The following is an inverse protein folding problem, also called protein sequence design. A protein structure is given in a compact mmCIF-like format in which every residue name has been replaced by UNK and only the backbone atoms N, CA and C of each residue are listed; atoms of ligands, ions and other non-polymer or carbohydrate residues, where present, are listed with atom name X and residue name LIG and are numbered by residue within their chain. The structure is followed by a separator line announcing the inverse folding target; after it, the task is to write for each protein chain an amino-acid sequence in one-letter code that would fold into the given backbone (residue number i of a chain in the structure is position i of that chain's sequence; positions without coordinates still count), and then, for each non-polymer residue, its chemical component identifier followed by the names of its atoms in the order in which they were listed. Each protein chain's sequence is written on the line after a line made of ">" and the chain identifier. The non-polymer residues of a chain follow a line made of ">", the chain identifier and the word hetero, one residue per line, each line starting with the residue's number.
data_IF_566682617756
#
_entry.id   IF_566682617756
#
_cell.length_a   1.000
_cell.length_b   1.000
_cell.length_c   1.000
_cell.angle_alpha   90.00
_cell.angle_beta   90.00
_cell.angle_gamma   90.00
#
_symmetry.space_group_name_H-M   'P 1'
#
loop_
_entity.id
_entity.type
_entity.pdbx_description
1 polymer ?
#
# COMPACT_ATOMS: atom_id res chain seq x y z
N UNK A 1 0.17 45.03 -3.10
CA UNK A 1 0.28 44.33 -2.37
C UNK A 1 0.24 43.03 -2.75
N UNK A 2 1.18 41.90 -2.53
CA UNK A 2 1.49 40.31 -2.86
C UNK A 2 0.28 39.97 -1.23
N UNK A 3 -0.82 39.23 -2.25
CA UNK A 3 -1.65 38.50 -1.19
C UNK A 3 -1.52 37.55 -0.89
N UNK A 4 -0.84 36.85 -0.14
CA UNK A 4 -0.87 35.09 -0.06
C UNK A 4 -2.54 34.07 -0.03
N UNK A 5 -2.49 33.28 -1.15
CA UNK A 5 -3.48 32.96 -1.32
C UNK A 5 -3.33 31.77 -0.73
N UNK A 6 -5.07 31.29 -0.07
CA UNK A 6 -5.59 30.45 0.85
C UNK A 6 -4.93 28.67 0.90
N UNK A 7 -4.69 28.65 -0.85
CA UNK A 7 -3.75 27.56 -1.40
C UNK A 7 -2.14 27.41 -0.53
N UNK A 8 -1.77 28.74 -0.34
CA UNK A 8 -0.51 28.60 0.05
C UNK A 8 -0.27 28.68 1.48
N UNK A 9 -1.37 28.93 2.22
CA UNK A 9 -1.43 28.59 3.66
C UNK A 9 -1.81 27.33 4.14
N UNK A 10 -2.72 26.72 3.26
CA UNK A 10 -3.02 25.13 3.15
C UNK A 10 -1.77 24.24 2.76
N UNK A 11 -1.01 24.54 2.20
CA UNK A 11 0.14 24.32 2.29
C UNK A 11 1.20 23.74 2.70
N UNK A 12 1.71 24.86 3.21
CA UNK A 12 2.64 25.55 4.67
C UNK A 12 1.86 24.99 5.98
N UNK A 13 0.35 24.69 5.97
CA UNK A 13 -0.03 24.21 7.11
C UNK A 13 0.19 23.13 7.11
N UNK A 14 -0.60 21.87 5.99
CA UNK A 14 -0.14 20.49 5.54
C UNK A 14 1.23 19.88 6.00
N UNK A 15 2.51 20.87 5.55
CA UNK A 15 3.70 20.81 5.93
C UNK A 15 3.82 20.81 7.13
N UNK A 16 3.93 21.36 7.93
CA UNK A 16 3.81 22.00 9.29
C UNK A 16 2.76 20.57 10.31
N UNK A 17 1.64 20.17 9.80
CA UNK A 17 1.08 18.82 10.45
C UNK A 17 1.75 17.85 10.23
N UNK A 18 1.92 17.50 8.68
CA UNK A 18 2.39 16.20 8.45
C UNK A 18 3.82 16.22 8.87
N UNK A 19 5.13 17.22 9.22
CA UNK A 19 5.84 17.09 10.07
C UNK A 19 6.27 16.64 11.52
N UNK A 20 4.74 16.99 12.13
CA UNK A 20 4.46 16.52 13.54
C UNK A 20 3.97 15.31 13.82
N UNK A 21 3.16 14.71 12.87
CA UNK A 21 2.81 13.18 12.87
C UNK A 21 3.73 12.30 12.40
N UNK A 22 4.91 12.58 12.09
CA UNK A 22 5.68 11.96 11.84
C UNK A 22 6.82 11.16 13.01
N UNK A 23 7.03 10.03 13.71
CA UNK A 23 8.15 9.92 14.65
C UNK A 23 8.93 10.97 15.16
N UNK A 24 9.71 11.08 16.03
CA UNK A 24 10.38 12.22 16.42
C UNK A 24 11.75 11.74 15.81
N UNK A 25 12.13 10.71 15.76
CA UNK A 25 13.54 9.85 15.02
C UNK A 25 13.40 9.76 13.41
N UNK A 26 12.23 10.43 13.15
CA UNK A 26 12.26 10.19 11.58
C UNK A 26 13.08 11.66 10.74
N UNK A 27 13.70 11.91 9.78
CA UNK A 27 13.94 12.29 9.12
C UNK A 27 13.35 13.23 8.45
N UNK A 28 13.08 14.27 8.31
CA UNK A 28 11.62 14.66 6.60
C UNK A 28 12.55 16.20 6.40
N UNK A 29 13.02 15.78 4.99
CA UNK A 29 13.28 16.85 4.21
C UNK A 29 12.47 17.34 3.25
N UNK A 30 12.79 18.97 3.07
CA UNK A 30 12.13 19.82 1.93
C UNK A 30 12.31 19.19 0.39
N UNK A 31 11.49 18.85 -0.29
CA UNK A 31 12.33 18.33 -2.26
C UNK A 31 12.34 19.40 -2.85
N UNK A 32 13.73 20.22 -3.06
CA UNK A 32 13.68 20.95 -4.19
C UNK A 32 14.24 20.86 -5.02
N UNK A 33 14.32 21.64 -6.48
CA UNK A 33 12.91 21.88 -6.87
C UNK A 33 11.86 21.23 -6.83
N UNK A 34 10.38 21.17 -6.65
CA UNK A 34 9.34 20.85 -6.43
C UNK A 34 8.86 19.95 -7.79
N UNK A 35 8.59 19.04 -8.39
CA UNK A 35 8.46 18.50 -9.50
C UNK A 35 6.99 17.50 -8.58
N UNK A 36 5.92 17.60 -8.20
CA UNK A 36 5.30 17.39 -7.75
C UNK A 36 5.79 16.28 -6.63
N UNK A 37 6.89 16.58 -5.88
CA UNK A 37 7.44 15.74 -4.54
C UNK A 37 7.21 16.43 -3.69
N UNK A 38 6.73 17.04 -2.58
CA UNK A 38 6.89 18.14 -1.18
C UNK A 38 8.15 17.48 -0.16
N UNK A 39 8.31 16.01 -0.03
CA UNK A 39 8.62 15.78 0.89
C UNK A 39 9.77 14.14 0.95
N UNK A 40 11.21 14.40 1.23
CA UNK A 40 11.58 12.83 1.09
C UNK A 40 11.51 12.74 3.13
N UNK A 41 11.61 11.81 3.00
CA UNK A 41 11.53 10.99 4.64
C UNK A 41 12.58 9.46 5.05
N UNK A 42 13.23 10.04 5.59
CA UNK A 42 14.47 8.68 6.10
C UNK A 42 14.12 8.31 7.41
N UNK A 43 13.45 6.86 7.75
CA UNK A 43 13.53 6.09 8.60
C UNK A 43 14.84 5.69 9.42
N UNK A 44 14.46 6.43 10.83
CA UNK A 44 15.68 5.92 12.05
C UNK A 44 14.93 5.04 12.80
N UNK A 45 15.84 4.15 13.87
CA UNK A 45 15.62 2.79 14.71
C UNK A 45 15.27 3.67 15.64
N UNK A 46 15.18 2.69 16.94
CA UNK A 46 14.97 3.40 18.22
C UNK A 46 16.38 3.95 18.93
N UNK A 47 17.21 3.67 18.29
CA UNK A 47 18.30 4.02 19.01
C UNK A 47 19.23 5.11 18.06
N UNK A 48 18.05 5.77 17.17
CA UNK A 48 18.68 6.39 16.70
C UNK A 48 20.02 6.50 15.43
N UNK A 49 19.74 5.06 14.70
CA UNK A 49 20.57 4.66 13.85
C UNK A 49 19.83 5.06 12.43
N UNK A 50 20.39 5.63 11.02
CA UNK A 50 20.56 5.46 9.79
C UNK A 50 19.54 3.85 9.62
N UNK A 51 18.35 3.60 9.60
CA UNK A 51 17.83 2.77 8.64
C UNK A 51 18.45 2.13 7.15
N UNK A 52 18.77 3.13 6.52
CA UNK A 52 18.69 3.44 4.79
C UNK A 52 17.14 3.58 4.32
N UNK A 53 16.07 3.57 5.25
CA UNK A 53 14.46 3.16 4.61
C UNK A 53 13.87 4.44 4.51
N UNK A 54 13.78 4.65 3.37
CA UNK A 54 13.57 5.98 2.51
C UNK A 54 12.12 6.24 1.52
N UNK A 55 11.53 7.29 1.85
CA UNK A 55 10.30 6.69 0.83
C UNK A 55 10.07 9.04 0.94
N UNK A 56 9.45 9.05 0.02
CA UNK A 56 8.52 10.01 -0.48
C UNK A 56 7.41 10.22 -0.46
N UNK A 57 7.13 11.84 -0.48
CA UNK A 57 5.24 12.73 0.09
C UNK A 57 5.21 13.93 -0.99
N UNK A 58 4.17 13.34 -1.38
CA UNK A 58 3.33 14.21 -1.83
C UNK A 58 2.35 14.84 -1.11
N UNK A 59 1.99 15.82 -0.12
CA UNK A 59 1.17 16.18 0.32
C UNK A 59 -0.09 17.23 -0.71
N UNK A 60 -1.46 17.25 -0.31
CA UNK A 60 -2.51 17.29 -1.39
C UNK A 60 -3.35 17.89 0.26
N UNK A 61 -3.36 19.30 0.08
CA UNK A 61 -4.41 20.13 1.16
C UNK A 61 -5.82 20.50 0.99
N UNK A 62 -6.59 20.60 2.24
CA UNK A 62 -8.21 20.89 1.39
C UNK A 62 -8.66 21.61 2.58
N UNK A 63 -9.43 22.40 2.61
CA UNK A 63 -10.51 22.80 3.28
C UNK A 63 -12.16 22.59 3.12
N UNK A 64 -12.45 21.92 2.28
CA UNK A 64 -13.56 21.57 1.99
C UNK A 64 -13.98 19.94 2.69
N UNK A 65 -14.74 20.13 3.43
CA UNK A 65 -15.39 19.11 4.21
C UNK A 65 -15.92 17.51 3.40
N UNK A 66 -16.37 18.12 2.20
CA UNK A 66 -17.07 17.11 1.53
C UNK A 66 -15.94 16.20 0.43
N UNK A 67 -14.91 17.03 0.20
CA UNK A 67 -13.19 16.43 -0.73
C UNK A 67 -12.25 15.99 0.53
N UNK A 68 -12.86 16.27 2.01
CA UNK A 68 -11.62 15.72 2.73
C UNK A 68 -10.78 14.08 2.43
N UNK A 69 -11.35 13.25 2.01
CA UNK A 69 -11.39 12.04 2.08
C UNK A 69 -11.10 11.79 0.80
N UNK A 70 -10.71 12.40 -0.27
CA UNK A 70 -10.55 12.62 -1.53
C UNK A 70 -9.58 13.65 -2.35
N UNK A 71 -8.44 12.96 -3.30
CA UNK A 71 -7.33 13.69 -3.92
C UNK A 71 -7.72 13.19 -5.33
N UNK A 72 -7.40 14.26 -6.30
CA UNK A 72 -7.48 14.36 -7.54
C UNK A 72 -5.90 14.31 -8.28
N UNK A 73 -5.38 13.27 -9.00
CA UNK A 73 -4.25 13.02 -9.30
C UNK A 73 -4.44 13.24 -10.86
N UNK A 74 -3.47 13.77 -11.68
CA UNK A 74 -2.69 13.64 -12.49
C UNK A 74 -2.53 12.51 -13.35
N UNK A 75 -2.64 11.71 -14.40
CA UNK A 75 -1.94 10.76 -14.55
C UNK A 75 -0.59 10.61 -14.79
N UNK A 76 -0.14 11.60 -15.54
CA UNK A 76 1.14 12.14 -15.48
C UNK A 76 1.82 11.47 -14.29
N UNK A 77 1.27 12.82 -13.31
CA UNK A 77 1.89 12.49 -12.15
C UNK A 77 1.71 11.06 -11.64
N UNK A 78 0.87 10.31 -11.37
CA UNK A 78 1.50 8.76 -11.25
C UNK A 78 2.03 8.02 -12.15
N UNK A 79 2.45 7.92 -12.85
CA UNK A 79 3.49 7.18 -14.32
C UNK A 79 4.94 8.39 -14.02
N UNK A 80 5.41 9.86 -13.43
CA UNK A 80 6.35 9.95 -13.16
C UNK A 80 6.91 8.97 -11.76
N UNK A 81 5.70 9.38 -10.52
CA UNK A 81 6.10 8.54 -9.18
C UNK A 81 6.72 7.11 -9.48
N UNK A 82 6.12 6.83 -10.86
CA UNK A 82 6.78 5.06 -10.85
C UNK A 82 8.02 4.83 -11.65
N UNK A 83 8.73 6.08 -11.62
CA UNK A 83 9.76 6.22 -12.71
C UNK A 83 11.13 6.85 -11.57
N UNK A 84 10.25 7.08 -10.20
CA UNK A 84 11.32 6.85 -8.96
C UNK A 84 11.86 5.75 -8.30
N UNK A 85 12.79 5.99 -7.94
CA UNK A 85 13.69 4.60 -7.49
C UNK A 85 13.05 4.38 -5.97
N UNK A 86 12.60 5.80 -5.07
CA UNK A 86 11.85 6.07 -3.83
C UNK A 86 10.17 5.51 -4.23
N UNK A 87 9.66 4.78 -2.88
CA UNK A 87 8.16 4.65 -3.33
C UNK A 87 7.52 5.77 -2.68
N UNK A 88 6.63 6.17 -3.55
CA UNK A 88 5.78 8.00 -2.63
C UNK A 88 4.47 7.57 -1.91
N UNK A 89 4.25 8.32 -0.97
CA UNK A 89 2.89 8.30 -0.19
C UNK A 89 2.46 9.47 -0.65
N UNK A 90 1.06 9.51 -1.15
CA UNK A 90 0.31 10.43 -1.20
C UNK A 90 -0.79 10.82 -0.01
N UNK A 91 -0.73 11.96 0.67
CA UNK A 91 -1.19 12.11 1.78
C UNK A 91 -1.86 13.45 2.15
N UNK A 92 -3.60 13.12 2.05
CA UNK A 92 -4.45 14.56 1.80
C UNK A 92 -4.12 14.65 3.54
N UNK A 93 -4.36 16.50 3.50
CA UNK A 93 -4.67 16.73 4.63
C UNK A 93 -5.98 17.39 4.54
N UNK A 94 -6.65 17.39 5.63
CA UNK A 94 -7.84 18.05 5.75
C UNK A 94 -7.81 19.39 6.66
N UNK A 95 -7.99 20.55 6.62
CA UNK A 95 -7.65 21.40 7.66
C UNK A 95 -9.08 21.55 8.57
N UNK A 96 -9.99 20.83 8.20
CA UNK A 96 -11.49 21.11 8.88
C UNK A 96 -11.75 20.01 9.80
N UNK A 97 -10.66 18.86 9.48
CA UNK A 97 -10.32 18.10 10.64
C UNK A 97 -9.21 17.64 11.14
N UNK A 98 -8.25 18.59 10.34
CA UNK A 98 -7.20 18.56 11.27
C UNK A 98 -6.40 17.08 11.31
N UNK A 99 -6.21 16.56 9.80
CA UNK A 99 -6.26 14.91 10.00
C UNK A 99 -5.57 14.75 8.58
N UNK A 100 -4.95 13.44 8.76
CA UNK A 100 -4.67 13.32 7.21
C UNK A 100 -4.86 11.96 6.68
N UNK A 101 -5.39 11.58 5.70
CA UNK A 101 -5.20 10.56 4.99
C UNK A 101 -4.11 10.53 4.39
N UNK A 102 -3.79 8.80 4.19
CA UNK A 102 -2.18 8.55 3.98
C UNK A 102 -2.88 6.88 2.33
N UNK A 103 -1.75 7.20 1.38
CA UNK A 103 -1.69 6.04 1.01
C UNK A 103 -0.55 5.87 -0.17
N UNK A 104 0.40 4.47 -0.43
CA UNK A 104 1.52 4.40 -1.37
C UNK A 104 0.66 4.64 -3.06
N UNK A 105 1.68 5.70 -3.70
CA UNK A 105 1.29 5.25 -5.51
C UNK A 105 0.83 4.08 -5.70
N UNK A 106 1.36 3.20 -5.48
CA UNK A 106 1.47 1.81 -6.12
C UNK A 106 0.08 1.47 -5.95
N UNK A 107 -0.52 1.72 -4.59
CA UNK A 107 -1.80 1.36 -4.07
C UNK A 107 -2.84 1.67 -4.34
N UNK A 108 -2.57 3.30 -4.77
CA UNK A 108 -3.67 4.28 -5.47
C UNK A 108 -3.81 3.86 -7.02
N UNK A 109 -2.81 3.39 -7.82
CA UNK A 109 -2.75 3.11 -8.91
C UNK A 109 -3.41 1.73 -9.07
N UNK A 110 -3.51 0.97 -8.40
CA UNK A 110 -3.54 -0.33 -8.49
C UNK A 110 -5.69 -0.56 -8.07
N UNK A 111 -6.09 0.80 -7.51
CA UNK A 111 -7.35 0.63 -7.12
C UNK A 111 -8.25 1.81 -8.52
N UNK A 112 -7.05 2.58 -9.21
CA UNK A 112 -7.88 3.76 -10.20
C UNK A 112 -7.06 3.24 -11.53
N UNK A 113 -8.22 3.27 -12.49
CA UNK A 113 -7.70 2.67 -13.98
C UNK A 113 -8.36 4.34 -14.63
N UNK A 114 -7.38 4.62 -15.11
CA UNK A 114 -8.00 5.94 -15.68
C UNK A 114 -8.43 5.28 -17.07
N UNK A 115 -9.54 5.58 -17.63
CA UNK A 115 -10.12 5.39 -18.73
C UNK A 115 -9.35 6.15 -19.69
N UNK A 116 -9.70 5.35 -20.98
CA UNK A 116 -8.28 5.85 -22.46
C UNK A 116 -9.20 7.50 -22.70
N UNK A 117 -7.48 8.18 -22.81
CA UNK A 117 -8.14 9.62 -22.70
C UNK A 117 -8.06 10.47 -21.91
N UNK A 118 -8.59 9.76 -20.66
CA UNK A 118 -8.70 10.83 -19.21
C UNK A 118 -7.54 11.27 -18.39
N UNK A 119 -7.05 12.51 -18.41
CA UNK A 119 -5.82 12.75 -17.70
C UNK A 119 -5.43 12.82 -16.29
N UNK A 120 -7.01 12.66 -15.27
CA UNK A 120 -6.89 12.61 -13.98
C UNK A 120 -7.96 11.32 -14.13
N UNK A 121 -7.48 11.16 -12.64
CA UNK A 121 -8.06 10.82 -11.42
C UNK A 121 -8.65 10.39 -9.98
N UNK A 122 -9.60 10.40 -10.08
CA UNK A 122 -9.70 11.19 -8.35
C UNK A 122 -9.47 9.33 -7.53
N UNK A 123 -8.75 9.73 -6.27
CA UNK A 123 -8.96 8.31 -5.29
C UNK A 123 -9.47 8.82 -4.27
N UNK A 124 -10.67 8.20 -4.14
CA UNK A 124 -11.55 8.27 -2.63
C UNK A 124 -10.73 7.20 -1.47
N UNK A 125 -10.10 8.02 -0.41
CA UNK A 125 -9.47 6.94 0.97
C UNK A 125 -10.32 6.60 1.54
N UNK A 126 -10.44 5.41 2.14
CA UNK A 126 -11.09 4.60 3.12
C UNK A 126 -11.05 4.76 4.90
N UNK A 127 -11.73 4.65 5.98
CA UNK A 127 -11.29 5.27 6.81
C UNK A 127 -10.11 4.77 7.55
N UNK A 128 -10.20 3.48 7.05
CA UNK A 128 -8.73 2.78 7.58
C UNK A 128 -7.24 3.26 6.97
N UNK A 129 -7.15 4.45 6.19
CA UNK A 129 -6.72 5.04 5.22
C UNK A 129 -6.44 6.34 5.99
N UNK A 130 -7.09 6.43 7.23
CA UNK A 130 -6.29 7.44 8.29
C UNK A 130 -5.31 7.32 8.77
N UNK A 131 -4.38 8.75 8.88
CA UNK A 131 -3.42 8.22 9.87
C UNK A 131 -3.55 8.17 11.22
N UNK A 132 -2.55 7.07 11.70
CA UNK A 132 -2.98 7.11 13.10
C UNK A 132 -1.75 6.48 13.64
N UNK A 133 -1.59 6.47 15.22
CA UNK A 133 -0.37 5.53 15.91
C UNK A 133 -0.02 4.27 15.15
N UNK A 134 -0.63 3.64 14.24
CA UNK A 134 -0.74 2.23 13.56
C UNK A 134 0.62 2.92 12.09
N UNK A 135 0.63 3.62 11.30
CA UNK A 135 0.97 4.14 10.44
C UNK A 135 2.23 4.34 10.09
N UNK A 136 3.02 4.86 11.07
CA UNK A 136 4.25 4.69 10.89
C UNK A 136 4.95 3.22 11.24
N UNK A 137 4.45 2.63 12.16
CA UNK A 137 5.08 0.99 11.84
C UNK A 137 4.39 0.51 10.45
N UNK A 138 3.39 0.49 10.08
CA UNK A 138 2.74 -0.08 8.83
C UNK A 138 3.88 0.34 7.44
N UNK A 139 4.19 1.92 7.56
CA UNK A 139 5.11 1.97 6.37
C UNK A 139 6.44 1.65 6.56
N UNK A 140 7.33 1.95 7.64
CA UNK A 140 8.31 1.01 8.23
C UNK A 140 8.22 -0.60 7.60
N UNK A 141 7.11 -1.13 7.37
CA UNK A 141 7.32 -2.60 7.84
C UNK A 141 6.75 -2.81 5.95
N UNK A 142 6.21 -1.98 4.72
CA UNK A 142 6.38 -1.27 3.79
C UNK A 142 7.70 -1.44 2.96
N UNK A 143 8.66 -0.29 3.51
CA UNK A 143 10.13 -0.18 3.13
C UNK A 143 10.97 -1.60 3.08
N UNK A 144 10.52 -1.96 4.37
CA UNK A 144 11.41 -3.46 4.86
C UNK A 144 11.02 -4.37 3.98
N UNK A 145 9.98 -4.74 3.58
CA UNK A 145 9.66 -5.99 2.26
C UNK A 145 9.77 -5.31 1.59
N UNK A 146 10.12 -4.00 0.95
CA UNK A 146 10.35 -3.63 -0.94
C UNK A 146 12.13 -4.23 -0.63
N UNK A 147 12.44 -3.68 0.48
CA UNK A 147 13.97 -3.90 0.01
C UNK A 147 14.58 -5.63 0.28
N UNK A 148 13.46 -6.20 1.34
CA UNK A 148 14.12 -7.66 1.16
C UNK A 148 13.47 -8.15 0.05
N UNK A 149 12.23 -7.34 -0.89
CA UNK A 149 12.47 -7.79 -2.23
C UNK A 149 13.40 -7.75 -3.18
N UNK A 150 13.93 -6.35 -3.25
CA UNK A 150 15.20 -5.76 -4.08
C UNK A 150 16.20 -7.00 -4.14
N UNK A 151 16.47 -7.37 -2.80
CA UNK A 151 17.79 -8.43 -2.46
C UNK A 151 16.90 -9.77 -2.42
N UNK A 152 15.72 -10.26 -2.63
CA UNK A 152 15.48 -11.71 -2.90
C UNK A 152 16.11 -12.31 -3.49
N UNK A 153 16.67 -13.41 -3.09
CA UNK A 153 18.07 -14.15 -4.10
C UNK A 153 16.97 -15.00 -5.31
N UNK A 154 17.70 -14.89 -6.06
CA UNK A 154 17.37 -15.74 -7.44
C UNK A 154 16.77 -17.79 -7.17
N UNK A 155 15.58 -17.45 -7.13
CA UNK A 155 15.64 -19.16 -7.38
C UNK A 155 15.31 -19.50 -5.77
N UNK A 156 14.75 -18.76 -4.71
CA UNK A 156 14.06 -18.63 -3.48
C UNK A 156 13.19 -19.36 -3.16
N UNK A 157 12.90 -20.47 -2.76
CA UNK A 157 11.36 -20.60 -2.38
C UNK A 157 10.69 -19.18 -1.61
N UNK A 158 9.63 -19.02 -2.34
CA UNK A 158 8.78 -18.23 -1.60
C UNK A 158 8.04 -18.69 -0.71
N UNK A 159 7.79 -17.98 0.72
CA UNK A 159 6.89 -18.11 1.58
C UNK A 159 5.66 -17.98 1.70
N UNK A 160 4.30 -18.58 1.68
CA UNK A 160 3.23 -18.48 1.11
C UNK A 160 2.52 -18.51 2.67
N UNK A 161 1.52 -17.54 3.17
CA UNK A 161 1.02 -17.64 4.30
C UNK A 161 -0.59 -17.34 3.67
N UNK A 162 -1.97 -18.03 4.35
CA UNK A 162 -2.66 -18.11 4.00
C UNK A 162 -3.79 -17.64 5.31
N UNK A 163 -4.12 -16.46 4.93
CA UNK A 163 -5.42 -15.08 6.06
C UNK A 163 -6.93 -15.99 6.00
N UNK A 164 -6.55 -16.58 6.52
CA UNK A 164 -8.60 -17.46 7.02
C UNK A 164 -9.19 -16.22 7.60
N UNK A 165 -8.91 -15.31 8.19
CA UNK A 165 -9.82 -14.88 9.36
C UNK A 165 -11.09 -13.78 8.56
N UNK A 166 -11.62 -14.40 6.93
CA UNK A 166 -12.58 -14.07 5.98
C UNK A 166 -13.31 -15.15 5.55
N UNK A 167 -12.78 -16.57 6.06
CA UNK A 167 -13.81 -17.89 5.99
C UNK A 167 -14.48 -18.08 7.49
N UNK A 168 -15.17 -18.76 6.96
CA UNK A 168 -15.90 -19.88 7.98
C UNK A 168 -15.03 -20.40 8.60
N UNK A 169 -15.26 -20.93 9.97
CA UNK A 169 -14.20 -21.61 10.44
C UNK A 169 -14.42 -23.23 9.59
N UNK A 170 -15.41 -23.69 9.32
CA UNK A 170 -15.38 -24.82 8.67
C UNK A 170 -14.94 -25.12 7.73
N UNK A 171 -14.75 -24.15 6.89
CA UNK A 171 -13.86 -24.14 5.93
C UNK A 171 -12.21 -24.12 5.61
N UNK A 172 -11.91 -24.17 6.77
CA UNK A 172 -10.56 -23.45 7.56
C UNK A 172 -9.65 -24.65 7.03
N UNK A 173 -10.03 -26.26 7.37
CA UNK A 173 -9.31 -27.84 7.30
C UNK A 173 -8.76 -27.64 5.72
N UNK A 174 -10.55 -27.38 4.79
CA UNK A 174 -10.26 -27.79 3.69
C UNK A 174 -9.23 -27.10 3.04
N UNK A 175 -9.26 -25.63 3.28
CA UNK A 175 -8.69 -24.56 1.97
C UNK A 175 -7.13 -25.06 2.93
N UNK A 176 -6.91 -25.07 3.58
CA UNK A 176 -5.32 -25.22 4.24
C UNK A 176 -4.91 -26.61 3.30
N UNK A 177 -5.80 -27.96 3.40
CA UNK A 177 -5.11 -29.15 3.12
C UNK A 177 -4.89 -28.41 1.17
N UNK A 178 -6.03 -27.79 0.57
CA UNK A 178 -5.69 -27.26 -0.76
C UNK A 178 -4.24 -26.82 -0.80
N UNK A 179 -3.65 -25.54 -0.13
CA UNK A 179 -2.95 -25.27 -0.44
C UNK A 179 -1.70 -25.96 -0.13
N UNK A 180 -1.92 -26.69 1.16
CA UNK A 180 -0.71 -28.02 1.14
C UNK A 180 -0.38 -28.81 0.13
N UNK A 181 -1.60 -29.33 -0.60
CA UNK A 181 -1.58 -29.82 -2.04
C UNK A 181 -0.64 -28.87 -2.94
N UNK A 182 -1.00 -27.60 -3.02
CA UNK A 182 -0.55 -26.36 -4.06
C UNK A 182 0.67 -26.20 -4.03
N UNK A 183 1.39 -26.26 -2.37
CA UNK A 183 2.52 -25.95 -2.51
C UNK A 183 3.61 -27.38 -2.60
N UNK A 184 3.11 -28.42 -2.60
CA UNK A 184 3.72 -29.73 -2.67
C UNK A 184 3.67 -30.03 -4.50
N UNK A 185 2.60 -29.42 -5.19
CA UNK A 185 2.67 -29.56 -6.70
C UNK A 185 3.64 -28.54 -7.32
N UNK A 186 4.48 -27.44 -6.28
CA UNK A 186 5.33 -25.80 -6.81
C UNK A 186 6.90 -26.36 -6.95
N UNK A 187 7.20 -27.75 -6.82
CA UNK A 187 8.03 -28.28 -6.75
C UNK A 187 9.41 -27.62 -5.79
N UNK A 188 9.18 -27.13 -5.11
CA UNK A 188 9.92 -26.23 -4.03
C UNK A 188 10.05 -24.66 -4.10
N UNK A 189 9.07 -24.39 -5.31
CA UNK A 189 9.09 -22.69 -5.75
C UNK A 189 8.19 -22.20 -4.97
N UNK A 190 7.04 -22.69 -3.95
CA UNK A 190 6.25 -22.29 -2.95
C UNK A 190 7.11 -23.26 -1.54
N UNK A 191 6.69 -22.68 -0.53
CA UNK A 191 6.90 -22.92 0.76
C UNK A 191 6.08 -22.43 1.81
N UNK A 192 5.40 -23.30 3.13
CA UNK A 192 5.09 -22.48 4.44
C UNK A 192 5.93 -21.83 5.08
N UNK A 193 5.41 -20.70 5.77
CA UNK A 193 6.26 -19.96 6.34
C UNK A 193 6.85 -20.57 7.32
N UNK A 194 8.45 -20.45 7.70
CA UNK A 194 9.16 -21.17 8.74
C UNK A 194 9.25 -20.10 10.01
N UNK A 195 9.34 -19.35 9.56
CA UNK A 195 9.39 -17.77 10.53
C UNK A 195 8.90 -16.68 9.50
N UNK A 196 8.93 -15.23 10.35
CA UNK A 196 8.63 -14.26 10.47
C UNK A 196 9.30 -13.30 9.27
N UNK A 197 9.68 -13.88 7.98
CA UNK A 197 10.31 -13.35 7.00
C UNK A 197 9.64 -12.39 6.71
N UNK A 198 10.34 -11.25 6.31
CA UNK A 198 9.88 -10.05 5.92
C UNK A 198 9.19 -10.03 4.19
N UNK A 199 9.63 -11.36 3.08
CA UNK A 199 8.77 -11.27 1.92
C UNK A 199 8.33 -12.88 2.18
N UNK A 200 6.85 -12.60 2.25
CA UNK A 200 5.81 -13.73 1.81
C UNK A 200 4.59 -13.35 1.10
N UNK A 201 4.24 -13.99 0.34
CA UNK A 201 2.76 -13.88 -0.19
C UNK A 201 1.92 -14.12 0.72
N UNK A 202 0.87 -13.16 0.87
CA UNK A 202 -0.43 -13.49 1.98
C UNK A 202 -1.67 -13.76 0.50
N UNK A 203 -2.43 -15.11 0.80
CA UNK A 203 -3.69 -15.91 0.13
C UNK A 203 -4.50 -14.94 1.12
N UNK A 204 -5.03 -14.17 0.54
CA UNK A 204 -6.44 -13.75 1.14
C UNK A 204 -7.76 -14.11 0.17
N UNK A 205 -8.34 -15.69 1.00
CA UNK A 205 -9.58 -16.10 0.09
C UNK A 205 -10.59 -15.32 0.53
N UNK A 206 -11.68 -15.09 -0.32
CA UNK A 206 -13.03 -14.26 -0.09
C UNK A 206 -13.98 -15.65 -0.52
N UNK A 207 -15.19 -15.02 -0.33
CA UNK A 207 -16.36 -15.91 -0.95
C UNK A 207 -16.30 -15.94 -2.86
N UNK A 208 -15.83 -14.86 -3.27
CA UNK A 208 -16.32 -14.38 -5.11
C UNK A 208 -14.96 -14.44 -5.57
N UNK A 209 -13.59 -14.42 -4.79
CA UNK A 209 -12.14 -13.92 -5.15
C UNK A 209 -11.36 -14.42 -4.06
N UNK A 210 -10.09 -14.54 -4.76
CA UNK A 210 -9.04 -15.00 -4.38
C UNK A 210 -7.86 -14.08 -4.57
N UNK A 211 -7.38 -13.09 -3.51
CA UNK A 211 -6.68 -11.66 -3.37
C UNK A 211 -5.07 -12.49 -3.45
N UNK A 212 -3.89 -12.45 -3.89
CA UNK A 212 -2.85 -12.83 -3.50
C UNK A 212 -1.96 -11.19 -3.57
N UNK A 213 -0.86 -10.99 -2.39
CA UNK A 213 -0.74 -10.07 -1.85
C UNK A 213 0.51 -10.30 -1.81
N UNK A 214 1.80 -9.53 -1.87
CA UNK A 214 2.70 -8.99 -1.23
C UNK A 214 2.37 -7.80 -0.41
N UNK A 215 2.30 -7.57 0.99
CA UNK A 215 2.31 -6.09 1.93
C UNK A 215 1.39 -5.50 1.24
N UNK A 216 2.10 -4.21 0.78
CA UNK A 216 0.66 -3.25 -0.11
C UNK A 216 1.40 -2.93 -1.65
N UNK A 217 2.43 -3.61 -1.54
CA UNK A 217 3.67 -3.24 -2.37
C UNK A 217 3.08 -3.98 -4.27
N UNK A 218 2.16 -4.75 -4.08
CA UNK A 218 1.85 -5.72 -5.34
C UNK A 218 0.33 -6.83 -4.85
N UNK A 219 -0.58 -6.48 -5.18
CA UNK A 219 -1.65 -7.53 -5.47
C UNK A 219 -2.29 -7.86 -6.39
N UNK A 220 -2.60 -9.21 -6.81
CA UNK A 220 -3.63 -10.00 -7.81
C UNK A 220 -5.01 -10.90 -7.13
N UNK A 221 -5.79 -10.20 -7.84
CA UNK A 221 -6.93 -10.90 -7.68
C UNK A 221 -7.48 -11.79 -9.02
N UNK A 222 -7.79 -12.83 -8.17
CA UNK A 222 -8.25 -13.67 -9.39
C UNK A 222 -9.92 -14.10 -8.75
N UNK A 223 -10.72 -14.00 -9.42
CA UNK A 223 -12.12 -13.95 -9.64
C UNK A 223 -12.17 -15.85 -9.58
N UNK A 224 -13.09 -16.24 -8.41
CA UNK A 224 -13.50 -17.33 -8.05
C UNK A 224 -15.25 -17.63 -8.84
N UNK A 225 -15.24 -19.17 -10.05
CA UNK A 225 -16.06 -19.29 -10.44
C UNK A 225 -16.95 -19.50 -9.44
N UNK A 226 -18.49 -18.51 -9.84
CA UNK A 226 -19.66 -19.33 -8.38
C UNK A 226 -19.93 -20.81 -8.07
N UNK A 227 -19.90 -21.05 -6.65
CA UNK A 227 -20.34 -22.50 -6.83
C UNK A 227 -21.38 -22.85 -7.78
N UNK A 228 -22.32 -22.11 -8.33
CA UNK A 228 -23.07 -22.17 -9.49
C UNK A 228 -22.67 -23.02 -10.94
N UNK A 229 -21.87 -22.88 -10.86
CA UNK A 229 -20.96 -23.56 -12.23
C UNK A 229 -20.27 -24.93 -12.13
N UNK A 230 -21.77 -25.89 -11.94
CA UNK A 230 -21.55 -27.36 -12.10
C UNK A 230 -20.03 -28.18 -12.01
N UNK A 231 -19.13 -28.23 -11.36
CA UNK A 231 -18.60 -28.46 -10.70
C UNK A 231 -18.13 -30.04 -9.51
N UNK A 232 -19.64 -31.06 -9.47
CA UNK A 232 -19.88 -32.49 -8.98
C UNK A 232 -20.36 -32.96 -10.62
N UNK A 233 -19.17 -33.13 -11.43
CA UNK A 233 -19.95 -34.27 -12.34
C UNK A 233 -18.22 -34.75 -13.20
N UNK A 234 -17.72 -35.18 -12.03
CA UNK A 234 -16.14 -36.46 -12.46
C UNK A 234 -15.90 -37.02 -11.12
N UNK A 235 -17.03 -37.61 -10.81
CA UNK A 235 -16.52 -38.77 -9.65
C UNK A 235 -17.41 -39.81 -9.94
N UNK A 236 -17.41 -40.37 -11.43
CA UNK A 236 -17.30 -41.81 -12.09
C UNK A 236 -16.29 -42.49 -12.62
N UNK A 237 -15.83 -43.56 -12.71
CA UNK A 237 -14.65 -44.06 -13.85
C UNK A 237 -13.31 -43.50 -14.24
#
# INVERSE_FOLDING_TARGET
>A
MPKRSRSHELEELSVARFNALLPAKWVSRAKLPDYGIDREVEVFDEEGNSTGLTFLVQLRATDSAELGDRVVLETDELDYYRQLDLPVIVARYSSLYDSFFWQWDITIRSRVRPKEGQSSVTYRYKKTELWGEATPAAIRRTLEVRRALSSYPQGAAVPVRLDLSRLPPEMHYATERVLGQAIAHCAGVLTRPRDTRLVQVDIVPEVDFLAVRIDTIASVTFDLPSADAGLIANSAL
#
